data_IF_419715680734
#
_entry.id   IF_419715680734
#
_cell.length_a   1.000
_cell.length_b   1.000
_cell.length_c   1.000
_cell.angle_alpha   90.00
_cell.angle_beta   90.00
_cell.angle_gamma   90.00
#
_symmetry.space_group_name_H-M   'P 1'
#
loop_
_entity.id
_entity.type
_entity.pdbx_description
1 polymer ?
#
# COMPACT_ATOMS: atom_id res chain seq x y z
N UNK A 1 -8.21 -5.53 -6.52
CA UNK A 1 -7.12 -4.98 -5.29
C UNK A 1 -7.63 -6.31 -3.73
N UNK A 2 -6.25 -6.70 -3.10
CA UNK A 2 -6.41 -7.63 -2.12
C UNK A 2 -5.85 -6.69 -1.21
N UNK A 3 -6.35 -5.87 -0.15
CA UNK A 3 -6.43 -5.23 1.13
C UNK A 3 -6.65 -5.81 2.28
N UNK A 4 -5.52 -5.55 3.02
CA UNK A 4 -5.46 -5.34 4.26
C UNK A 4 -6.58 -4.80 5.32
N UNK A 5 -5.69 -3.31 4.94
CA UNK A 5 -6.43 -1.92 5.90
C UNK A 5 -6.19 -1.30 5.10
N UNK A 6 -6.57 -0.06 5.44
CA UNK A 6 -6.99 1.24 5.11
C UNK A 6 -7.12 2.48 6.63
N UNK A 7 -6.02 2.99 6.79
CA UNK A 7 -6.18 3.68 7.83
C UNK A 7 -5.45 5.23 7.46
N UNK A 8 -5.79 6.32 8.78
CA UNK A 8 -4.76 7.26 9.00
C UNK A 8 -4.19 7.49 10.09
N UNK A 9 -2.68 7.92 10.19
CA UNK A 9 -1.54 7.40 10.88
C UNK A 9 -0.69 8.79 10.28
N UNK A 10 0.76 8.84 11.15
CA UNK A 10 1.58 9.63 10.72
C UNK A 10 2.75 8.51 10.29
N UNK A 11 3.39 9.21 8.98
CA UNK A 11 4.61 8.31 8.49
C UNK A 11 5.59 8.33 9.35
N UNK A 12 5.90 7.42 9.52
CA UNK A 12 7.47 6.98 10.65
C UNK A 12 8.65 7.00 9.60
N UNK A 13 8.78 6.91 8.69
CA UNK A 13 9.90 6.62 7.29
C UNK A 13 9.70 7.41 6.31
N UNK A 14 10.81 7.58 5.72
CA UNK A 14 11.22 8.65 4.49
C UNK A 14 11.11 9.82 4.34
N UNK A 15 11.09 10.70 3.20
CA UNK A 15 11.12 11.89 3.35
C UNK A 15 10.16 12.63 3.53
N UNK A 16 8.85 11.93 4.12
CA UNK A 16 7.57 12.43 4.61
C UNK A 16 6.98 11.98 6.19
N UNK A 17 8.38 11.51 6.52
CA UNK A 17 8.35 11.57 8.09
C UNK A 17 7.79 12.27 8.98
N UNK A 18 6.27 12.20 9.97
CA UNK A 18 6.08 12.92 10.38
C UNK A 18 4.33 13.55 9.93
N UNK A 19 4.39 12.88 8.66
CA UNK A 19 3.50 13.73 7.76
C UNK A 19 2.26 12.81 8.25
N UNK A 20 1.01 13.44 8.33
CA UNK A 20 0.07 12.73 8.75
C UNK A 20 -0.88 11.98 6.64
N UNK A 21 -0.72 10.75 6.75
CA UNK A 21 -0.46 9.79 5.65
C UNK A 21 -1.92 9.09 6.02
N UNK A 22 -2.34 8.27 4.93
CA UNK A 22 -3.63 7.75 4.62
C UNK A 22 -2.34 6.11 3.92
N UNK A 23 -2.67 4.96 5.21
CA UNK A 23 -2.30 3.81 5.14
C UNK A 23 -2.72 3.05 3.73
N UNK A 24 -2.34 2.68 2.66
CA UNK A 24 -3.64 1.60 1.95
C UNK A 24 -2.27 0.15 2.26
N UNK A 25 -2.51 -0.63 3.27
CA UNK A 25 -1.73 -1.86 3.46
C UNK A 25 -2.60 -2.80 2.85
N UNK A 26 -1.63 -2.96 1.58
CA UNK A 26 -2.15 -4.22 0.49
C UNK A 26 -1.73 -6.07 1.44
N UNK A 27 -2.82 -6.65 1.27
CA UNK A 27 -2.39 -8.27 1.55
C UNK A 27 -1.86 -8.59 0.24
N UNK A 28 -0.99 -9.61 0.92
CA UNK A 28 -0.44 -10.73 -0.08
C UNK A 28 1.18 -10.34 0.52
N UNK A 29 2.23 -11.32 0.45
CA UNK A 29 3.62 -10.87 0.39
C UNK A 29 4.22 -11.94 0.30
N UNK A 30 4.93 -11.97 -1.17
CA UNK A 30 6.57 -13.02 -1.11
C UNK A 30 7.47 -13.64 -0.59
N UNK A 31 7.70 -12.98 0.96
CA UNK A 31 8.40 -13.12 2.11
C UNK A 31 7.97 -13.54 3.22
N UNK A 32 8.79 -14.65 3.64
CA UNK A 32 7.77 -14.90 4.93
C UNK A 32 8.44 -14.56 6.29
N UNK A 33 8.77 -13.15 6.75
CA UNK A 33 10.26 -12.61 7.52
C UNK A 33 9.62 -13.06 8.43
N UNK A 34 10.39 -13.78 9.71
CA UNK A 34 10.26 -14.08 11.19
C UNK A 34 9.84 -12.77 12.39
N UNK A 35 10.55 -11.60 11.54
CA UNK A 35 10.72 -10.15 12.08
C UNK A 35 9.51 -9.59 11.61
N UNK A 36 8.57 -9.68 10.57
CA UNK A 36 7.45 -9.14 10.14
C UNK A 36 6.45 -8.43 11.28
N UNK A 37 6.02 -7.32 11.11
CA UNK A 37 4.92 -6.95 11.85
C UNK A 37 3.72 -7.06 12.13
N UNK A 38 3.93 -7.30 10.08
CA UNK A 38 2.31 -7.46 9.38
C UNK A 38 2.39 -9.18 9.18
N UNK A 39 2.51 -9.73 9.93
CA UNK A 39 2.11 -10.99 8.89
C UNK A 39 1.01 -11.34 8.78
N UNK A 40 -0.39 -11.00 9.06
CA UNK A 40 -1.71 -10.78 9.10
C UNK A 40 -1.90 -10.74 7.26
N UNK A 41 -0.93 -10.68 6.74
CA UNK A 41 -0.92 -10.27 4.89
C UNK A 41 -0.64 -11.60 4.46
N UNK A 42 0.16 -12.62 5.40
CA UNK A 42 0.79 -13.37 4.36
C UNK A 42 0.78 -14.93 5.22
N UNK A 43 0.71 -14.62 6.34
CA UNK A 43 1.23 -16.06 7.48
C UNK A 43 -0.60 -16.58 7.64
N UNK A 44 -0.81 -17.25 6.28
CA UNK A 44 -2.47 -18.21 6.29
C UNK A 44 -2.52 -19.13 7.23
N UNK A 45 -1.44 -19.91 8.14
CA UNK A 45 -0.85 -20.85 9.01
C UNK A 45 -1.99 -20.09 10.51
N UNK A 46 -1.20 -18.81 11.08
CA UNK A 46 -1.74 -18.39 11.63
C UNK A 46 -2.69 -17.68 12.04
N UNK A 47 -3.41 -16.93 10.77
CA UNK A 47 -4.27 -15.48 10.40
C UNK A 47 -4.73 -16.15 9.48
N UNK A 48 -6.47 -15.94 9.50
CA UNK A 48 -7.41 -16.45 8.72
C UNK A 48 -7.58 -15.46 7.10
N UNK A 49 -7.15 -15.97 6.24
CA UNK A 49 -7.50 -14.80 4.83
C UNK A 49 -8.44 -14.63 4.56
N UNK A 50 -9.57 -15.06 5.09
CA UNK A 50 -10.98 -14.45 4.65
C UNK A 50 -11.35 -13.29 5.65
N UNK A 51 -10.56 -13.04 6.77
CA UNK A 51 -11.15 -12.18 7.53
C UNK A 51 -10.07 -11.13 7.50
N UNK A 52 -8.32 -11.41 6.90
CA UNK A 52 -7.21 -10.20 6.80
C UNK A 52 -7.72 -10.05 5.37
N UNK A 53 -7.94 -10.30 4.43
CA UNK A 53 -8.02 -9.88 2.86
C UNK A 53 -9.35 -9.62 2.70
N UNK A 54 -9.09 -8.64 1.97
CA UNK A 54 -10.52 -7.51 1.86
C UNK A 54 -10.23 -7.36 0.61
N UNK A 55 -11.27 -7.83 -0.81
CA UNK A 55 -11.15 -7.90 -2.29
C UNK A 55 -11.77 -6.54 -2.20
N UNK A 56 -11.26 -5.40 -2.74
CA UNK A 56 -11.80 -4.06 -3.21
C UNK A 56 -11.18 -3.32 -4.37
N UNK A 57 -12.30 -3.35 -5.19
CA UNK A 57 -12.57 -2.56 -6.04
C UNK A 57 -11.98 -0.98 -6.25
N UNK A 58 -11.13 -0.40 -7.28
CA UNK A 58 -10.87 0.56 -7.18
C UNK A 58 -11.97 1.72 -6.70
N UNK A 59 -13.29 2.09 -7.33
CA UNK A 59 -13.90 2.97 -6.93
C UNK A 59 -14.20 2.46 -5.12
N UNK A 60 -14.21 1.18 -4.29
CA UNK A 60 -14.65 0.66 -3.00
C UNK A 60 -13.30 1.86 -2.44
N UNK A 61 -12.00 1.89 -2.89
CA UNK A 61 -10.71 2.42 -1.97
C UNK A 61 -10.83 3.93 -2.75
N UNK A 62 -11.34 4.01 -3.37
CA UNK A 62 -11.50 5.45 -3.63
C UNK A 62 -12.38 6.83 -2.34
N UNK A 63 -13.68 5.63 -2.60
CA UNK A 63 -14.63 6.12 -1.12
C UNK A 63 -14.10 6.04 -0.16
N UNK A 64 -13.49 5.41 0.04
CA UNK A 64 -12.54 4.78 1.59
C UNK A 64 -11.81 6.37 1.48
N UNK A 65 -10.85 6.34 0.56
CA UNK A 65 -10.19 7.68 0.81
C UNK A 65 -10.32 9.30 1.31
N UNK A 66 -11.91 9.40 0.55
CA UNK A 66 -12.74 10.55 1.01
C UNK A 66 -13.08 10.62 2.21
N UNK A 67 -13.20 9.48 3.05
CA UNK A 67 -13.39 9.62 4.39
C UNK A 67 -12.33 10.10 5.18
N UNK A 68 -10.93 10.51 4.61
CA UNK A 68 -9.81 11.13 5.17
C UNK A 68 -9.90 12.26 5.13
N UNK A 69 -9.28 13.52 5.62
CA UNK A 69 -8.71 14.61 5.50
C UNK A 69 -7.38 14.67 4.91
N UNK A 70 -6.24 13.43 5.44
CA UNK A 70 -4.90 14.13 4.92
C UNK A 70 -4.78 13.36 3.06
N UNK A 71 -3.28 14.09 2.77
CA UNK A 71 -3.38 14.02 1.20
C UNK A 71 -2.18 13.47 0.79
N UNK A 72 -1.71 12.97 2.27
CA UNK A 72 -0.60 11.96 1.83
C UNK A 72 -0.57 10.39 1.78
N UNK A 73 -0.84 9.55 0.96
CA UNK A 73 -0.98 8.02 0.88
C UNK A 73 0.58 7.25 0.92
N UNK A 74 0.38 6.36 1.95
CA UNK A 74 1.32 5.42 1.57
C UNK A 74 0.97 3.88 1.28
N UNK A 75 1.32 3.48 0.25
CA UNK A 75 1.37 2.29 -0.22
C UNK A 75 2.14 1.13 0.53
N UNK A 76 1.77 0.32 1.29
CA UNK A 76 2.82 -0.51 2.10
C UNK A 76 1.38 -2.14 2.36
N UNK A 77 2.52 -2.66 3.11
CA UNK A 77 1.36 -3.88 3.09
C UNK A 77 2.53 -4.92 3.44
N UNK A 78 1.91 -5.82 3.30
CA UNK A 78 2.43 -7.07 2.40
C UNK A 78 3.69 -7.14 1.47
N UNK A 79 3.65 -7.01 0.25
CA UNK A 79 4.04 -6.09 -0.75
C UNK A 79 3.38 -5.93 -2.37
N UNK A 80 3.07 -4.94 -1.78
CA UNK A 80 2.76 -3.76 -3.14
C UNK A 80 2.75 -4.28 -4.38
N UNK A 81 4.23 -4.36 -5.03
CA UNK A 81 4.60 -4.41 -6.12
C UNK A 81 4.30 -5.67 -7.03
N UNK A 82 3.18 -6.66 -5.61
CA UNK A 82 2.59 -8.06 -6.37
C UNK A 82 1.40 -7.84 -6.83
N UNK A 83 0.92 -6.42 -6.73
CA UNK A 83 -0.33 -6.04 -7.63
C UNK A 83 -0.30 -4.94 -8.14
N UNK A 84 0.79 -4.69 -9.14
CA UNK A 84 1.26 -3.21 -9.79
C UNK A 84 0.15 -2.92 -10.98
N UNK A 85 -0.08 -3.77 -11.83
CA UNK A 85 -1.82 -3.36 -12.63
C UNK A 85 -2.39 -2.52 -11.94
N UNK A 86 -3.47 -3.37 -10.48
CA UNK A 86 -4.27 -2.51 -9.90
C UNK A 86 -4.18 -1.07 -9.27
N UNK A 87 -2.59 -1.45 -8.38
CA UNK A 87 -1.79 -0.24 -8.42
C UNK A 87 -1.82 0.98 -9.33
N UNK A 88 -1.60 0.65 -10.36
CA UNK A 88 -1.49 1.59 -12.00
C UNK A 88 -2.78 1.95 -11.73
N UNK A 89 -3.79 1.24 -12.02
CA UNK A 89 -5.29 1.58 -12.54
C UNK A 89 -5.62 2.69 -11.05
N UNK A 90 -5.64 2.59 -10.09
CA UNK A 90 -5.82 2.60 -8.67
C UNK A 90 -5.43 4.38 -8.82
N UNK A 91 -3.90 4.75 -8.69
CA UNK A 91 -3.20 6.09 -8.90
C UNK A 91 -3.54 6.87 -9.92
N UNK A 92 -3.93 6.25 -11.26
CA UNK A 92 -4.17 6.64 -12.52
C UNK A 92 -5.30 7.15 -12.08
N UNK A 93 -6.57 6.51 -11.63
CA UNK A 93 -8.10 7.00 -10.91
C UNK A 93 -8.04 8.12 -10.28
N UNK A 94 -6.84 8.38 -9.08
CA UNK A 94 -6.85 9.79 -8.01
C UNK A 94 -6.54 10.87 -9.19
N UNK A 95 -5.81 11.18 -10.16
CA UNK A 95 -5.71 12.09 -10.48
C UNK A 95 -5.09 13.62 -10.30
N UNK A 96 -3.84 12.70 -9.38
CA UNK A 96 -3.14 13.38 -8.97
C UNK A 96 -3.50 14.42 -7.35
N UNK A 97 -4.48 14.13 -7.08
CA UNK A 97 -5.35 14.82 -6.06
C UNK A 97 -4.29 13.93 -4.48
N UNK A 98 -3.79 13.52 -4.77
CA UNK A 98 -2.63 13.19 -3.64
C UNK A 98 -1.18 12.73 -3.64
N UNK A 99 -0.41 13.14 -2.76
CA UNK A 99 0.96 12.76 -3.05
C UNK A 99 1.05 11.28 -2.59
N UNK A 100 1.74 10.63 -3.23
CA UNK A 100 1.99 9.01 -3.34
C UNK A 100 3.32 8.87 -2.93
N UNK A 101 3.39 7.49 -1.90
CA UNK A 101 4.47 6.90 -1.96
C UNK A 101 4.32 5.61 -1.46
N UNK A 102 5.17 5.18 -1.88
CA UNK A 102 5.10 3.18 -1.55
C UNK A 102 6.89 2.69 -0.70
N UNK A 103 6.27 1.88 -0.02
CA UNK A 103 7.31 0.90 0.93
C UNK A 103 7.40 -0.45 -0.05
N UNK A 104 8.22 -1.16 -0.56
CA UNK A 104 8.16 -2.24 -0.76
C UNK A 104 9.45 -3.24 -0.20
N UNK A 105 9.64 -4.50 -0.56
CA UNK A 105 10.80 -5.45 0.33
C UNK A 105 11.66 -5.23 -1.21
N UNK A 106 11.39 -4.86 -2.12
CA UNK A 106 12.41 -4.79 -2.68
C UNK A 106 13.16 -5.91 -3.67
N UNK A 107 11.89 -6.65 -3.98
CA UNK A 107 12.12 -8.23 -4.26
C UNK A 107 11.72 -8.29 -6.17
N UNK A 108 10.80 -7.01 -6.12
CA UNK A 108 10.13 -6.86 -7.54
C UNK A 108 10.66 -5.79 -7.83
N UNK A 109 10.88 -5.28 -8.92
CA UNK A 109 10.43 -3.93 -9.99
C UNK A 109 9.51 -3.25 -10.55
N UNK A 110 9.28 -2.09 -10.19
CA UNK A 110 8.38 -1.39 -10.30
C UNK A 110 8.51 -1.51 -12.31
N UNK A 111 7.72 -1.42 -12.90
CA UNK A 111 7.46 -1.67 -13.95
C UNK A 111 7.10 0.06 -14.14
N UNK A 112 7.91 -0.10 -15.63
CA UNK A 112 7.63 1.56 -16.29
C UNK A 112 7.12 2.65 -16.25
N UNK A 113 5.44 1.97 -16.22
CA UNK A 113 4.19 3.11 -16.15
C UNK A 113 3.83 2.99 -14.69
N UNK A 114 4.24 2.77 -13.90
CA UNK A 114 4.21 2.87 -12.15
C UNK A 114 4.63 3.84 -11.58
N UNK A 115 6.17 4.13 -12.28
CA UNK A 115 7.32 5.27 -11.38
C UNK A 115 6.63 6.69 -11.41
N UNK A 116 5.59 7.23 -12.75
CA UNK A 116 5.90 8.49 -12.84
C UNK A 116 4.65 8.80 -11.80
N UNK A 117 3.50 7.37 -11.40
CA UNK A 117 2.59 7.94 -10.16
C UNK A 117 2.94 7.80 -9.02
N UNK A 118 4.30 7.95 -8.80
CA UNK A 118 4.52 7.93 -7.14
C UNK A 118 5.57 9.09 -7.03
N UNK A 119 4.94 9.83 -6.64
CA UNK A 119 5.82 11.45 -6.09
C UNK A 119 6.85 11.13 -5.41
N UNK A 120 7.16 10.54 -4.35
CA UNK A 120 8.05 10.48 -3.54
C UNK A 120 9.17 9.47 -3.76
N UNK A 121 9.07 8.51 -4.60
CA UNK A 121 9.85 7.63 -5.17
C UNK A 121 9.75 6.53 -4.24
N UNK A 122 10.37 5.47 -4.42
CA UNK A 122 10.02 3.98 -3.39
C UNK A 122 10.74 3.96 -2.59
N UNK A 123 10.36 4.21 -1.09
CA UNK A 123 10.70 3.49 -0.12
C UNK A 123 11.45 2.08 0.08
N UNK A 124 12.33 1.28 0.38
CA UNK A 124 12.80 0.24 0.26
C UNK A 124 12.67 -0.45 1.76
N UNK A 125 11.62 -1.25 2.45
CA UNK A 125 11.57 -1.96 3.72
C UNK A 125 12.88 -2.55 3.96
N UNK A 126 13.41 -2.45 5.13
CA UNK A 126 14.50 -3.56 5.19
C UNK A 126 14.28 -4.53 6.24
#
# INVERSE_FOLDING_TARGET
>A
MKISEIFESIQGEGTNAGIESIFIRTAICNLKCSWCDTKYTWDWENFDYDVEVHEMSISQIKQKLENFSAKNIVITGGEPLLQQEELISLLTSLQKKFFVEIETNGTLLPVDELIPLIDSGILYSQ
#
